data_IF_350380840599
#
_entry.id   IF_350380840599
#
_cell.length_a   1.000
_cell.length_b   1.000
_cell.length_c   1.000
_cell.angle_alpha   90.00
_cell.angle_beta   90.00
_cell.angle_gamma   90.00
#
_symmetry.space_group_name_H-M   'P 1'
#
loop_
_entity.id
_entity.type
_entity.pdbx_description
1 polymer ?
#
# COMPACT_ATOMS: atom_id res chain seq x y z
N UNK A 1 52.01 24.45 -8.24
CA UNK A 1 50.86 24.75 -7.28
C UNK A 1 49.59 24.86 -8.11
N UNK A 2 49.49 25.48 -9.18
CA UNK A 2 48.32 25.75 -9.95
C UNK A 2 47.77 24.49 -11.36
N UNK A 3 49.10 23.75 -11.59
CA UNK A 3 48.93 22.35 -12.50
C UNK A 3 48.34 21.56 -11.64
N UNK A 4 48.71 21.54 -10.46
CA UNK A 4 48.10 20.78 -9.17
C UNK A 4 46.68 20.38 -8.86
N UNK A 5 46.22 21.66 -8.90
CA UNK A 5 44.55 22.07 -8.44
C UNK A 5 43.80 22.19 -9.59
N UNK A 6 44.32 22.15 -11.00
CA UNK A 6 43.82 22.06 -12.45
C UNK A 6 43.38 20.67 -12.75
N UNK A 7 44.36 19.59 -12.11
CA UNK A 7 44.18 18.18 -12.30
C UNK A 7 43.38 17.65 -11.26
N UNK A 8 43.39 18.16 -10.25
CA UNK A 8 42.42 17.40 -8.82
C UNK A 8 40.87 18.14 -9.82
N UNK A 9 40.61 19.26 -10.06
CA UNK A 9 39.20 19.58 -10.13
C UNK A 9 39.36 19.06 -11.85
N UNK A 10 39.84 18.18 -12.39
CA UNK A 10 39.60 17.84 -13.97
C UNK A 10 38.92 15.81 -13.34
N UNK A 11 39.18 15.61 -12.25
CA UNK A 11 38.99 14.09 -11.48
C UNK A 11 37.55 14.49 -10.71
N UNK A 12 36.90 15.67 -10.87
CA UNK A 12 35.73 16.13 -10.34
C UNK A 12 34.45 15.61 -11.03
N UNK A 13 33.51 14.66 -10.41
CA UNK A 13 32.56 14.22 -10.58
C UNK A 13 32.20 13.42 -11.89
N UNK A 14 32.50 12.15 -11.71
CA UNK A 14 32.24 10.63 -12.51
C UNK A 14 31.11 10.64 -11.70
N UNK A 15 29.51 10.73 -12.52
CA UNK A 15 28.26 10.32 -11.63
C UNK A 15 28.29 9.05 -12.66
N UNK A 16 28.98 8.09 -12.18
CA UNK A 16 28.00 6.56 -12.47
C UNK A 16 27.08 6.37 -12.03
N UNK A 17 25.99 6.44 -12.79
CA UNK A 17 24.87 5.29 -12.30
C UNK A 17 24.27 4.18 -13.25
N UNK A 18 24.48 3.16 -12.36
CA UNK A 18 24.58 2.34 -13.05
C UNK A 18 23.08 1.27 -13.29
N UNK A 19 22.19 2.00 -13.36
CA UNK A 19 21.03 1.85 -13.99
C UNK A 19 20.94 1.24 -15.49
N UNK A 20 20.51 0.45 -15.95
CA UNK A 20 20.46 -0.13 -17.23
C UNK A 20 19.19 0.73 -18.19
N UNK A 21 19.05 1.17 -18.71
CA UNK A 21 17.31 1.87 -19.29
C UNK A 21 17.30 1.63 -20.85
N UNK A 22 18.48 0.80 -21.07
CA UNK A 22 18.03 0.21 -22.71
C UNK A 22 17.36 -1.02 -22.52
N UNK A 23 17.58 -1.96 -21.38
CA UNK A 23 17.05 -3.09 -21.45
C UNK A 23 15.93 -3.27 -20.26
N UNK A 24 14.79 -2.21 -20.06
CA UNK A 24 13.76 -2.31 -19.03
C UNK A 24 12.86 -3.75 -18.85
N UNK A 25 12.88 -4.12 -18.12
CA UNK A 25 11.41 -5.46 -17.82
C UNK A 25 10.29 -4.39 -18.10
N UNK A 26 9.44 -4.91 -18.87
CA UNK A 26 8.40 -3.53 -19.31
C UNK A 26 7.08 -4.52 -18.51
N UNK A 27 6.16 -4.32 -17.47
CA UNK A 27 5.09 -4.82 -17.10
C UNK A 27 3.95 -3.65 -17.76
N UNK A 28 2.78 -4.32 -18.60
CA UNK A 28 1.38 -3.66 -18.82
C UNK A 28 0.28 -3.93 -18.30
N UNK A 29 -0.59 -3.43 -18.21
CA UNK A 29 -1.71 -3.24 -17.07
C UNK A 29 -3.19 -2.65 -17.83
N UNK A 30 -3.65 -3.21 -17.40
CA UNK A 30 -4.95 -2.49 -18.40
C UNK A 30 -5.48 -1.10 -18.79
N UNK A 31 -5.83 -0.08 -19.58
CA UNK A 31 -6.14 1.06 -19.86
C UNK A 31 -6.75 1.75 -18.97
N UNK A 32 -6.28 2.90 -18.07
CA UNK A 32 -7.44 3.23 -17.71
C UNK A 32 -7.45 2.66 -16.12
N UNK A 33 -7.25 1.78 -15.40
CA UNK A 33 -7.07 0.92 -14.50
C UNK A 33 -6.18 1.89 -13.09
N UNK A 34 -5.01 2.67 -14.17
CA UNK A 34 -3.94 3.27 -13.26
C UNK A 34 -3.21 2.43 -12.08
N UNK A 35 -2.94 1.26 -13.14
CA UNK A 35 -1.59 0.15 -13.30
C UNK A 35 -0.85 0.57 -13.00
N UNK A 36 0.27 0.41 -12.35
CA UNK A 36 1.58 1.23 -11.79
C UNK A 36 1.82 2.26 -10.59
N UNK A 37 0.30 2.87 -10.58
CA UNK A 37 0.01 3.84 -9.28
C UNK A 37 1.03 3.88 -8.08
N UNK A 38 1.13 2.19 -7.39
CA UNK A 38 2.18 1.76 -6.24
C UNK A 38 2.54 0.59 -6.56
N UNK A 39 3.98 0.60 -6.84
CA UNK A 39 5.07 -0.18 -6.81
C UNK A 39 5.84 -0.78 -5.79
N UNK A 40 5.75 -2.35 -5.22
CA UNK A 40 6.93 -2.67 -4.38
C UNK A 40 7.18 -4.46 -5.02
N UNK A 41 8.84 -3.93 -4.49
CA UNK A 41 9.54 -5.80 -4.70
C UNK A 41 8.99 -6.74 -3.81
N UNK A 42 8.72 -7.68 -4.05
CA UNK A 42 8.58 -9.01 -2.81
C UNK A 42 9.17 -10.02 -3.13
N UNK A 43 9.82 -10.60 -2.17
CA UNK A 43 10.52 -12.06 -2.63
C UNK A 43 9.69 -12.77 -1.35
N UNK A 44 9.25 -13.95 -2.03
CA UNK A 44 9.02 -15.44 -0.75
C UNK A 44 10.12 -15.99 -0.64
N UNK A 45 10.22 -16.21 1.15
CA UNK A 45 11.48 -16.98 1.06
C UNK A 45 10.52 -18.38 1.72
N UNK A 46 11.38 -19.17 1.54
CA UNK A 46 10.87 -20.74 1.52
C UNK A 46 11.89 -21.57 2.62
N UNK A 47 12.38 -22.25 3.98
CA UNK A 47 13.93 -22.83 4.45
C UNK A 47 14.69 -21.76 4.32
N UNK A 48 14.99 -20.45 4.53
CA UNK A 48 15.95 -20.06 4.25
C UNK A 48 16.66 -19.22 3.21
N UNK A 49 15.70 -19.98 1.81
CA UNK A 49 15.71 -19.75 0.32
C UNK A 49 14.70 -18.82 -0.36
N UNK A 50 15.27 -17.88 -1.46
CA UNK A 50 14.34 -16.78 -2.06
C UNK A 50 13.83 -17.90 -3.14
N UNK A 51 12.64 -18.53 -2.91
CA UNK A 51 11.98 -19.24 -4.18
C UNK A 51 11.12 -18.20 -5.21
N UNK A 52 10.56 -17.37 -4.74
CA UNK A 52 10.34 -16.07 -6.27
C UNK A 52 10.67 -15.00 -5.90
N UNK A 53 10.97 -14.51 -6.83
CA UNK A 53 10.66 -12.71 -7.02
C UNK A 53 10.05 -12.23 -7.78
N UNK A 54 9.19 -11.16 -7.38
CA UNK A 54 7.92 -10.10 -7.86
C UNK A 54 7.83 -8.98 -7.47
N UNK A 55 7.35 -8.08 -8.71
CA UNK A 55 7.14 -7.04 -8.73
C UNK A 55 5.65 -7.24 -8.35
N UNK A 56 5.11 -6.08 -7.34
CA UNK A 56 3.66 -5.83 -6.60
C UNK A 56 2.84 -5.04 -7.33
N UNK A 57 1.93 -4.34 -7.91
CA UNK A 57 1.33 -3.23 -8.72
C UNK A 57 0.14 -3.15 -8.30
N UNK A 58 -0.54 -2.02 -7.53
CA UNK A 58 -1.17 -1.10 -7.49
C UNK A 58 -2.07 -0.87 -8.72
N UNK A 59 -3.33 -0.66 -8.93
CA UNK A 59 -4.20 -0.62 -10.09
C UNK A 59 -5.49 0.23 -9.52
N UNK A 60 -5.31 0.96 -8.64
CA UNK A 60 -6.91 1.67 -8.08
C UNK A 60 -8.06 1.50 -8.66
N UNK A 61 -7.82 1.50 -9.91
CA UNK A 61 -9.56 1.32 -10.79
C UNK A 61 -9.23 0.40 -11.64
N UNK A 62 -8.84 -0.46 -11.00
CA UNK A 62 -8.87 -1.70 -11.61
C UNK A 62 -10.42 -2.19 -11.45
N UNK A 63 -11.14 -3.26 -11.96
CA UNK A 63 -12.16 -3.91 -11.85
C UNK A 63 -11.62 -4.99 -11.08
N UNK A 64 -12.32 -5.34 -9.97
CA UNK A 64 -11.97 -7.04 -9.35
C UNK A 64 -13.10 -8.24 -9.51
N UNK A 65 -12.61 -9.09 -9.16
CA UNK A 65 -13.90 -10.40 -9.53
C UNK A 65 -14.83 -10.49 -8.44
N UNK A 66 -15.00 -9.12 -7.35
CA UNK A 66 -15.77 -9.21 -6.65
C UNK A 66 -17.24 -8.58 -6.87
N UNK A 67 -18.64 -9.68 -7.27
CA UNK A 67 -19.71 -8.91 -7.77
C UNK A 67 -20.05 -7.82 -6.88
N UNK A 68 -20.96 -6.95 -7.78
CA UNK A 68 -21.63 -5.69 -7.27
C UNK A 68 -20.50 -4.48 -6.79
N UNK A 69 -19.12 -4.42 -7.68
CA UNK A 69 -18.66 -3.38 -7.30
C UNK A 69 -18.17 -2.51 -8.50
N UNK A 70 -17.74 -1.50 -9.34
CA UNK A 70 -17.26 -0.78 -10.00
C UNK A 70 -15.51 -0.19 -10.12
N UNK A 71 -15.11 -0.70 -10.51
CA UNK A 71 -13.79 0.25 -10.39
C UNK A 71 -13.34 0.08 -8.93
N UNK A 72 -13.54 -1.04 -8.30
CA UNK A 72 -13.06 -1.08 -6.77
C UNK A 72 -11.57 -1.14 -6.31
N UNK A 73 -10.66 -1.50 -7.39
CA UNK A 73 -9.16 -1.56 -7.58
C UNK A 73 -8.19 -2.84 -7.25
N UNK A 74 -6.90 -3.35 -8.12
CA UNK A 74 -6.88 -4.79 -7.63
C UNK A 74 -5.17 -4.73 -7.31
N UNK A 75 -4.56 -5.19 -7.17
CA UNK A 75 -3.35 -5.24 -7.22
C UNK A 75 -2.76 -6.96 -7.70
N UNK A 76 -1.69 -6.36 -8.60
CA UNK A 76 -1.61 -7.71 -9.27
C UNK A 76 -0.35 -8.38 -8.73
N UNK A 77 0.47 -9.24 -9.25
CA UNK A 77 1.93 -10.02 -9.14
C UNK A 77 2.17 -10.10 -10.27
N UNK A 78 3.94 -9.56 -10.46
CA UNK A 78 4.26 -9.57 -11.92
C UNK A 78 5.63 -10.36 -11.55
N UNK A 79 5.64 -11.80 -12.14
CA UNK A 79 7.23 -12.28 -12.06
C UNK A 79 8.36 -11.54 -12.90
N UNK A 80 9.55 -11.49 -12.38
CA UNK A 80 10.73 -10.91 -12.94
C UNK A 80 10.85 -11.42 -14.20
N UNK A 81 10.34 -10.93 -15.39
CA UNK A 81 10.42 -11.99 -16.97
C UNK A 81 9.99 -10.39 -17.90
N UNK A 82 10.72 -11.06 -19.00
CA UNK A 82 10.70 -10.44 -20.36
C UNK A 82 9.44 -10.38 -20.95
N UNK A 83 8.45 -11.04 -20.17
CA UNK A 83 6.62 -10.77 -20.84
C UNK A 83 6.49 -9.76 -19.86
N UNK A 84 5.48 -8.57 -21.15
CA UNK A 84 5.12 -7.61 -20.69
C UNK A 84 3.48 -8.34 -20.14
N UNK A 85 2.83 -9.03 -20.12
CA UNK A 85 1.46 -9.63 -19.90
C UNK A 85 1.01 -10.59 -19.10
N UNK A 86 2.22 -11.13 -18.49
CA UNK A 86 2.37 -12.18 -17.50
C UNK A 86 1.95 -11.30 -16.00
N UNK A 87 1.15 -10.23 -15.91
CA UNK A 87 0.73 -10.39 -14.51
C UNK A 87 -0.21 -10.42 -13.94
N UNK A 88 -0.43 -11.21 -13.06
CA UNK A 88 -1.93 -12.04 -12.16
C UNK A 88 -2.19 -11.09 -10.87
N UNK A 89 -3.83 -10.62 -11.38
CA UNK A 89 -4.60 -10.40 -10.17
C UNK A 89 -4.30 -11.00 -9.00
N UNK A 90 -3.85 -10.08 -7.95
CA UNK A 90 -4.37 -10.99 -6.28
C UNK A 90 -5.53 -10.81 -6.27
N UNK A 91 -5.94 -12.25 -5.32
CA UNK A 91 -7.34 -12.00 -4.87
C UNK A 91 -7.48 -11.26 -2.92
N UNK A 92 -7.24 -10.30 -2.99
CA UNK A 92 -7.13 -9.40 -1.36
C UNK A 92 -8.31 -9.85 -0.86
N UNK A 93 -9.43 -9.52 -1.37
CA UNK A 93 -10.46 -9.52 -1.04
C UNK A 93 -11.80 -10.73 -1.32
N UNK A 94 -11.60 -11.64 -0.53
CA UNK A 94 -11.93 -13.23 -1.11
C UNK A 94 -13.43 -12.89 -1.00
N UNK A 95 -14.12 -12.41 -0.96
CA UNK A 95 -15.63 -12.03 -0.62
C UNK A 95 -15.87 -12.72 -2.29
N UNK A 96 -16.78 -13.51 -2.39
CA UNK A 96 -17.34 -14.14 -3.52
C UNK A 96 -19.25 -13.60 -3.50
N UNK A 97 -19.40 -12.72 -3.02
CA UNK A 97 -20.70 -12.30 -2.64
C UNK A 97 -20.26 -10.50 -2.93
N UNK A 98 -21.52 -10.04 -3.47
CA UNK A 98 -21.24 -8.28 -3.39
C UNK A 98 -21.63 -7.37 -1.86
N UNK A 99 -21.03 -6.61 -2.06
CA UNK A 99 -20.53 -5.85 -0.38
C UNK A 99 -22.00 -5.93 0.24
N UNK A 100 -21.99 -5.62 1.42
CA UNK A 100 -22.89 -5.25 2.20
C UNK A 100 -23.33 -4.33 2.49
N UNK A 101 -24.91 -4.07 2.27
CA UNK A 101 -25.60 -2.63 1.94
C UNK A 101 -25.42 -1.33 2.64
N UNK A 102 -24.60 -1.73 3.37
CA UNK A 102 -24.03 -0.61 4.36
C UNK A 102 -22.40 0.14 3.84
N UNK A 103 -21.62 -0.99 3.04
CA UNK A 103 -20.46 -0.88 2.42
C UNK A 103 -20.61 -0.21 1.35
N UNK A 104 -20.13 0.76 0.93
CA UNK A 104 -19.60 1.13 -0.14
C UNK A 104 -18.18 0.60 -0.80
N UNK A 105 -17.67 -0.14 -1.98
CA UNK A 105 -16.68 -0.54 -2.53
C UNK A 105 -15.96 0.54 -3.69
N UNK A 106 -17.10 0.75 -4.58
CA UNK A 106 -17.30 1.34 -5.75
C UNK A 106 -16.06 2.54 -5.91
N UNK A 107 -15.25 3.00 -6.41
CA UNK A 107 -14.03 3.26 -6.64
C UNK A 107 -13.30 3.48 -5.32
N UNK A 108 -13.31 2.96 -4.10
CA UNK A 108 -12.59 2.39 -2.99
C UNK A 108 -11.15 2.55 -3.13
N UNK A 109 -10.74 3.02 -4.40
CA UNK A 109 -9.01 2.86 -4.41
C UNK A 109 -8.00 1.71 -4.10
N UNK A 110 -8.41 0.13 -4.31
CA UNK A 110 -7.55 -0.97 -3.43
C UNK A 110 -6.25 -0.66 -4.48
N UNK A 111 -5.30 -0.65 -4.02
CA UNK A 111 -4.26 -1.02 -4.32
C UNK A 111 -3.23 0.40 -4.17
N UNK A 112 -4.22 1.91 -3.79
CA UNK A 112 -3.33 2.94 -3.80
C UNK A 112 -2.13 3.16 -2.93
N UNK A 113 -1.91 2.17 -1.90
CA UNK A 113 -0.28 1.83 -1.27
C UNK A 113 -0.61 0.14 -1.29
N UNK A 114 0.93 -0.22 -2.00
CA UNK A 114 1.46 -1.62 -1.98
C UNK A 114 3.07 -1.37 -1.57
N UNK A 115 2.87 -2.18 -0.30
CA UNK A 115 4.29 -1.95 0.19
C UNK A 115 4.56 -3.46 0.85
N UNK A 116 5.80 -3.95 0.40
CA UNK A 116 6.53 -5.50 0.98
C UNK A 116 7.64 -5.07 2.22
N UNK A 117 6.98 -5.66 3.08
CA UNK A 117 8.00 -5.29 4.47
C UNK A 117 9.59 -5.68 4.00
N UNK A 118 9.85 -6.91 3.82
CA UNK A 118 11.03 -7.90 3.81
C UNK A 118 10.95 -9.09 3.36
N UNK A 119 12.27 -9.64 2.83
CA UNK A 119 12.20 -10.85 1.94
C UNK A 119 11.45 -11.85 3.24
N UNK A 120 10.30 -12.83 2.65
CA UNK A 120 9.20 -13.39 3.71
C UNK A 120 8.67 -12.82 4.03
N UNK A 121 8.26 -11.24 4.44
CA UNK A 121 7.43 -10.42 5.26
C UNK A 121 5.95 -10.55 4.93
N UNK A 122 5.23 -9.65 5.33
CA UNK A 122 4.14 -9.89 5.18
C UNK A 122 4.22 -7.98 3.89
N UNK A 123 3.01 -8.22 3.31
CA UNK A 123 2.80 -7.14 2.29
C UNK A 123 1.47 -6.19 2.70
N UNK A 124 1.46 -5.18 2.45
CA UNK A 124 0.42 -3.64 3.17
C UNK A 124 0.22 -3.83 1.77
N UNK A 125 -1.60 -3.46 2.03
CA UNK A 125 -2.08 -3.14 0.86
C UNK A 125 -3.79 -2.55 1.28
N UNK A 126 -4.02 -1.06 0.62
CA UNK A 126 -4.40 -0.29 0.79
C UNK A 126 -6.02 0.12 0.42
N UNK A 127 -7.08 0.87 0.22
CA UNK A 127 -7.75 1.50 -0.03
C UNK A 127 -8.46 2.33 0.96
N UNK A 128 -8.13 3.39 0.78
CA UNK A 128 -8.54 4.91 1.14
C UNK A 128 -9.62 5.49 1.04
N UNK A 129 -10.34 4.66 -0.29
CA UNK A 129 -11.18 5.89 -0.13
C UNK A 129 -12.88 4.80 -0.01
N UNK A 130 -12.33 3.82 0.65
CA UNK A 130 -13.47 2.72 1.13
C UNK A 130 -14.43 3.60 2.03
N UNK A 131 -15.69 2.93 2.16
CA UNK A 131 -16.86 4.26 2.89
C UNK A 131 -17.76 2.86 3.71
N UNK A 132 -17.89 3.05 4.71
CA UNK A 132 -19.47 2.90 5.93
C UNK A 132 -20.31 3.68 5.52
N UNK A 133 -21.70 3.34 4.71
CA UNK A 133 -22.56 3.79 4.61
C UNK A 133 -24.07 3.63 5.21
N UNK A 134 -24.57 4.70 6.04
CA UNK A 134 -25.81 4.43 6.82
C UNK A 134 -27.33 4.91 5.88
N UNK A 135 -28.12 5.19 6.45
CA UNK A 135 -29.21 6.07 5.95
C UNK A 135 -28.96 7.20 5.64
N UNK A 136 -28.49 8.25 7.03
CA UNK A 136 -28.15 9.36 6.55
C UNK A 136 -26.79 9.94 6.50
N UNK A 137 -25.35 9.14 6.88
CA UNK A 137 -24.44 9.07 6.89
C UNK A 137 -23.35 8.19 6.00
N UNK A 138 -22.18 9.04 5.01
CA UNK A 138 -21.11 8.03 4.29
C UNK A 138 -19.94 8.49 4.60
N UNK A 139 -18.86 7.72 5.41
CA UNK A 139 -17.66 7.80 6.13
C UNK A 139 -16.60 7.45 5.42
N UNK A 140 -16.39 8.11 4.62
CA UNK A 140 -14.47 7.79 4.16
C UNK A 140 -13.29 6.77 5.02
N UNK A 141 -13.91 5.99 5.28
CA UNK A 141 -13.04 5.38 6.47
C UNK A 141 -11.59 5.12 6.11
N UNK A 142 -11.96 4.43 4.84
CA UNK A 142 -10.13 3.93 4.35
C UNK A 142 -9.90 2.14 5.07
N UNK A 143 -9.44 1.57 4.40
CA UNK A 143 -9.40 0.29 4.62
C UNK A 143 -7.98 -0.37 4.52
N UNK A 144 -7.19 -1.39 5.48
CA UNK A 144 -6.16 -1.43 4.45
C UNK A 144 -5.88 -3.42 5.00
N UNK A 145 -5.15 -4.03 4.09
CA UNK A 145 -4.74 -5.76 4.57
C UNK A 145 -3.55 -5.94 4.51
N UNK A 146 -3.23 -6.70 5.48
CA UNK A 146 -1.69 -7.63 5.17
C UNK A 146 -2.26 -8.95 4.59
N UNK A 147 -1.15 -9.09 3.95
CA UNK A 147 -1.49 -9.91 2.75
C UNK A 147 0.27 -10.86 3.58
N UNK A 148 0.07 -12.60 3.51
CA UNK A 148 1.43 -13.51 3.95
C UNK A 148 2.15 -13.33 2.83
N UNK A 149 3.17 -13.83 2.92
CA UNK A 149 4.82 -13.94 2.18
C UNK A 149 4.19 -14.42 0.86
N UNK A 150 3.09 -15.62 0.60
CA UNK A 150 2.52 -16.02 -0.58
C UNK A 150 0.97 -15.39 -0.76
N UNK A 151 1.16 -13.96 -0.49
CA UNK A 151 0.50 -13.17 -0.75
C UNK A 151 -1.00 -13.46 -0.35
N UNK A 152 -1.38 -13.78 0.33
CA UNK A 152 -2.97 -14.89 1.17
C UNK A 152 -3.35 -13.78 2.16
N UNK A 153 -4.44 -13.25 2.14
CA UNK A 153 -5.20 -12.78 3.08
C UNK A 153 -4.79 -12.80 4.59
N UNK A 154 -3.95 -12.06 5.23
CA UNK A 154 -3.62 -11.97 6.56
C UNK A 154 -5.21 -11.83 7.29
N UNK A 155 -5.22 -10.45 7.24
CA UNK A 155 -6.04 -9.39 7.86
C UNK A 155 -6.55 -8.37 7.48
N UNK A 156 -7.84 -8.10 7.87
CA UNK A 156 -7.82 -6.71 7.50
C UNK A 156 -7.59 -5.28 8.33
N UNK A 157 -7.09 -4.07 8.30
CA UNK A 157 -7.14 -3.12 9.27
C UNK A 157 -7.95 -1.94 9.08
N UNK A 158 -9.24 -1.70 10.18
CA UNK A 158 -9.76 -0.66 10.08
C UNK A 158 -9.64 0.50 11.18
N UNK A 159 -8.44 1.06 10.93
CA UNK A 159 -8.12 1.89 12.50
C UNK A 159 -8.70 3.09 12.84
N UNK A 160 -10.10 3.60 11.86
CA UNK A 160 -10.75 4.41 12.13
C UNK A 160 -12.40 4.25 12.16
N UNK A 161 -13.00 2.75 12.36
CA UNK A 161 -13.55 2.02 12.82
C UNK A 161 -13.87 2.77 14.56
N UNK A 162 -15.19 2.35 14.69
CA UNK A 162 -15.61 2.61 15.64
C UNK A 162 -14.83 4.00 16.94
N UNK A 163 -14.19 5.29 15.67
CA UNK A 163 -14.05 6.32 16.40
C UNK A 163 -14.84 7.08 16.25
N UNK A 164 -14.91 8.44 16.97
CA UNK A 164 -15.75 9.34 16.93
C UNK A 164 -16.11 9.94 15.30
N UNK A 165 -17.38 10.45 15.33
CA UNK A 165 -17.59 10.65 13.60
C UNK A 165 -18.40 11.79 13.39
N UNK A 166 -19.43 12.41 14.53
CA UNK A 166 -20.17 13.29 15.13
C UNK A 166 -19.99 14.30 14.62
N UNK A 167 -18.74 15.12 14.74
CA UNK A 167 -18.14 16.02 14.20
C UNK A 167 -17.34 16.19 12.45
N UNK A 168 -17.42 14.28 11.95
CA UNK A 168 -17.35 14.25 10.73
C UNK A 168 -16.25 14.65 10.43
N UNK A 169 -15.49 15.87 9.66
CA UNK A 169 -14.13 15.83 9.23
C UNK A 169 -13.48 15.98 10.17
N UNK A 170 -14.18 16.48 11.23
CA UNK A 170 -12.93 17.35 12.58
C UNK A 170 -12.72 16.15 13.62
N UNK A 171 -13.10 14.65 13.07
CA UNK A 171 -12.91 13.54 14.01
C UNK A 171 -12.26 12.29 12.94
N UNK A 172 -12.99 11.44 12.49
CA UNK A 172 -12.76 10.13 11.88
C UNK A 172 -13.58 10.07 10.89
N UNK A 173 -14.59 10.71 10.68
CA UNK A 173 -15.79 10.40 9.30
C UNK A 173 -15.48 10.81 8.52
N UNK A 174 -14.16 11.35 7.82
CA UNK A 174 -13.41 10.99 7.00
C UNK A 174 -11.75 10.54 6.79
N UNK A 175 -11.64 9.86 7.66
CA UNK A 175 -10.33 9.40 7.61
C UNK A 175 -9.28 9.06 6.84
N UNK A 176 -9.99 8.34 5.43
CA UNK A 176 -9.24 8.00 4.68
C UNK A 176 -8.35 7.30 5.09
N UNK A 177 -7.82 6.49 5.96
CA UNK A 177 -6.60 5.81 6.20
C UNK A 177 -6.21 4.71 4.97
N UNK A 178 -4.60 4.87 5.06
CA UNK A 178 -3.89 3.87 3.81
C UNK A 178 -3.60 4.71 2.69
N UNK A 179 -4.13 5.74 2.57
CA UNK A 179 -3.54 6.54 1.58
C UNK A 179 -1.87 6.39 1.64
N UNK A 180 -1.32 6.42 2.06
CA UNK A 180 -0.16 5.94 2.63
C UNK A 180 0.41 5.05 4.01
N UNK A 181 1.31 4.42 3.87
CA UNK A 181 1.55 3.44 4.83
C UNK A 181 2.89 2.45 4.46
N UNK A 182 2.99 2.05 5.62
CA UNK A 182 4.26 1.44 5.82
C UNK A 182 4.22 0.40 6.74
N UNK A 183 4.41 -0.85 6.38
CA UNK A 183 5.21 -2.28 7.58
C UNK A 183 6.76 -2.19 7.81
N UNK A 184 7.24 -2.22 8.66
CA UNK A 184 8.71 -2.14 9.51
C UNK A 184 8.68 -3.61 9.27
N UNK A 185 10.02 -3.45 9.69
CA UNK A 185 10.80 -5.24 9.97
C UNK A 185 10.21 -5.74 10.98
N UNK A 186 9.79 -4.96 11.99
CA UNK A 186 9.07 -5.66 13.75
C UNK A 186 7.81 -6.22 13.42
N UNK A 187 7.10 -6.11 12.15
CA UNK A 187 6.01 -6.19 11.76
C UNK A 187 4.96 -5.33 12.51
N UNK A 188 5.33 -3.59 12.47
CA UNK A 188 4.55 -2.62 12.80
C UNK A 188 4.35 -2.22 11.70
N UNK A 189 3.19 -1.84 11.73
CA UNK A 189 2.16 -0.94 10.64
C UNK A 189 2.32 0.51 11.15
N UNK A 190 2.16 1.54 9.98
CA UNK A 190 2.24 3.14 10.02
C UNK A 190 1.46 3.21 8.87
N UNK A 191 0.06 3.70 8.88
CA UNK A 191 -0.87 4.42 8.15
C UNK A 191 -1.14 5.50 8.29
N UNK A 192 -0.99 6.25 7.11
CA UNK A 192 -1.51 7.63 7.00
C UNK A 192 -3.06 7.93 6.78
N UNK A 193 -3.40 8.47 7.67
CA UNK A 193 -5.33 9.18 7.29
C UNK A 193 -4.72 10.83 7.58
N UNK A 194 -5.42 11.39 6.17
CA UNK A 194 -5.44 12.66 5.57
C UNK A 194 -6.39 13.28 6.37
N UNK A 195 -7.58 12.62 6.37
CA UNK A 195 -9.03 13.64 6.30
C UNK A 195 -9.51 14.49 7.62
N UNK A 196 -8.64 14.03 8.83
CA UNK A 196 -8.89 14.35 10.23
C UNK A 196 -8.31 15.62 10.53
N UNK A 197 -8.94 16.78 10.71
CA UNK A 197 -8.60 17.88 11.08
C UNK A 197 -7.10 18.17 11.73
N UNK A 198 -6.87 17.45 12.93
CA UNK A 198 -4.89 17.22 12.84
C UNK A 198 -4.34 16.41 12.12
N UNK A 199 -3.99 17.03 11.06
CA UNK A 199 -3.53 16.03 10.00
C UNK A 199 -1.81 15.97 10.18
N UNK A 200 -1.56 16.99 10.84
CA UNK A 200 0.08 16.67 11.51
C UNK A 200 0.66 15.66 12.31
N UNK A 201 -0.34 14.71 12.59
CA UNK A 201 -0.43 13.43 13.56
C UNK A 201 -0.81 12.40 13.20
N UNK A 202 -1.67 11.49 12.24
CA UNK A 202 -2.32 10.56 12.41
C UNK A 202 -1.70 9.46 11.66
N UNK A 203 -0.64 8.84 12.92
CA UNK A 203 0.31 8.01 12.53
C UNK A 203 -0.80 6.55 13.23
N UNK A 204 -1.34 5.77 12.71
CA UNK A 204 -2.02 4.77 13.01
C UNK A 204 -0.26 3.36 13.41
N UNK A 205 -0.27 3.43 14.57
CA UNK A 205 0.89 2.29 15.54
C UNK A 205 0.31 1.17 15.70
N UNK A 206 0.48 0.13 14.89
CA UNK A 206 -0.28 -1.71 15.78
C UNK A 206 1.23 -2.38 15.58
N UNK A 207 1.26 -2.94 16.70
CA UNK A 207 2.00 -4.04 17.05
C UNK A 207 1.74 -5.79 17.04
N UNK A 208 2.54 -6.64 16.10
CA UNK A 208 1.85 -7.84 15.60
C UNK A 208 1.65 -9.04 16.68
N UNK A 209 1.27 -8.87 17.94
CA UNK A 209 1.49 -9.77 19.05
C UNK A 209 -0.45 -9.69 19.14
N UNK A 210 -0.44 -11.63 19.32
CA UNK A 210 -1.62 -12.12 19.53
C UNK A 210 -2.11 -11.55 21.06
N UNK A 211 -2.49 -10.39 21.47
CA UNK A 211 -3.23 -9.78 22.62
C UNK A 211 -2.41 -8.51 22.56
N UNK A 212 -2.03 -7.97 21.40
CA UNK A 212 -1.61 -6.07 22.05
C UNK A 212 -3.00 -5.54 21.34
N UNK A 213 -3.96 -5.03 22.07
CA UNK A 213 -4.85 -3.85 21.99
C UNK A 213 -4.19 -3.08 22.55
N UNK A 214 -3.63 -1.82 21.99
CA UNK A 214 -2.95 -0.81 21.90
C UNK A 214 -2.58 0.33 20.81
N UNK A 215 -3.63 0.79 20.37
CA UNK A 215 -3.03 1.66 19.49
C UNK A 215 -2.94 2.82 19.51
N UNK A 216 -1.38 2.74 19.99
CA UNK A 216 -1.08 3.88 20.43
C UNK A 216 -0.80 5.22 18.98
N UNK A 217 -1.55 5.99 19.62
CA UNK A 217 -0.75 7.59 18.50
C UNK A 217 0.35 8.42 18.60
N UNK A 218 1.31 7.71 18.23
CA UNK A 218 3.03 8.00 18.08
C UNK A 218 3.87 8.13 16.89
N UNK A 219 3.32 9.44 16.00
CA UNK A 219 4.25 10.24 15.18
C UNK A 219 4.73 11.10 16.23
N UNK A 220 5.69 10.59 16.81
CA UNK A 220 6.67 11.85 17.68
C UNK A 220 7.35 12.49 16.21
N UNK A 221 7.46 13.80 16.03
CA UNK A 221 8.92 14.33 15.43
C UNK A 221 10.16 13.83 16.24
N UNK A 222 11.19 13.68 15.06
CA UNK A 222 12.37 13.20 15.50
C UNK A 222 12.71 14.77 16.48
N UNK A 223 13.26 14.45 17.37
CA UNK A 223 13.96 15.61 18.34
C UNK A 223 15.53 15.92 17.46
N UNK A 224 15.18 17.36 17.19
CA UNK A 224 15.98 18.08 16.71
C UNK A 224 17.81 18.47 17.37
#
# INVERSE_FOLDING_TARGET
MYLLITVVGLLASVHAFNLEPRLPLLKLGMKGSYFGYSVSEHQTVDSGTVIDNLVLVGAPRAQTSQPGTNRSGAVYRCPISTRYDDCTQLNVETETYAPEKDVLKDDQWLGVTVQSQRPGGFVLVCAHRYVNKGPTYRWGRGICYSLSQFLDRHRAWEPCENRPVQKAHEQFGFCQAGTSGIISEESTLVLGAPGPIHMERYCVHHRGGENSSWLDLVCQPLPG
#
